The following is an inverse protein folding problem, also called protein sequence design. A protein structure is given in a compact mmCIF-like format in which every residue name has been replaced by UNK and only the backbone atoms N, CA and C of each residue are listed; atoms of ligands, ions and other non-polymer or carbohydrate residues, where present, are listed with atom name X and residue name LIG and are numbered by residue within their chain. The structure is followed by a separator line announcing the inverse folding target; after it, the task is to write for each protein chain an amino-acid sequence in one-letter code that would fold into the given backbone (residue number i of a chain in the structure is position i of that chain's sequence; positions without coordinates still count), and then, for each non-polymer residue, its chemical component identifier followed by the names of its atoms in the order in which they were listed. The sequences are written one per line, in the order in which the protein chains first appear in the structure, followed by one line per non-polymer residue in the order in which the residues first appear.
data_IF_108539587815
#
_entry.id   IF_108539587815
#
_cell.length_a   1.000
_cell.length_b   1.000
_cell.length_c   1.000
_cell.angle_alpha   90.00
_cell.angle_beta   90.00
_cell.angle_gamma   90.00
#
_symmetry.space_group_name_H-M   'P 1'
#
loop_
_entity.id
_entity.type
_entity.pdbx_description
1 polymer ?
#
# COMPACT_ATOMS: atom_id res chain seq x y z
N UNK A 1 -9.37 16.26 -0.76
CA UNK A 1 -11.00 16.50 -1.59
C UNK A 1 -10.43 16.44 -2.77
N UNK A 2 -11.00 15.25 -3.53
CA UNK A 2 -11.17 14.95 -5.55
C UNK A 2 -12.41 16.08 -5.99
N UNK A 3 -11.78 15.99 -6.96
CA UNK A 3 -13.09 16.89 -7.54
C UNK A 3 -14.71 16.07 -7.46
N UNK A 4 -14.76 14.73 -7.54
CA UNK A 4 -15.67 14.05 -7.61
C UNK A 4 -16.56 14.05 -5.52
N UNK A 5 -15.19 14.00 -5.23
CA UNK A 5 -16.04 14.33 -3.66
C UNK A 5 -16.17 15.58 -3.61
N UNK A 6 -15.82 16.92 -4.17
CA UNK A 6 -16.26 18.18 -3.60
C UNK A 6 -17.55 18.42 -4.69
N UNK A 7 -17.92 17.62 -5.43
CA UNK A 7 -19.22 17.49 -6.15
C UNK A 7 -19.97 16.99 -5.44
N UNK A 8 -19.59 15.87 -4.29
CA UNK A 8 -21.06 15.38 -3.33
C UNK A 8 -20.93 13.77 -3.61
N UNK A 9 -20.03 13.56 -4.35
CA UNK A 9 -20.45 11.85 -4.61
C UNK A 9 -19.74 11.24 -3.75
N UNK A 10 -20.27 10.22 -2.98
CA UNK A 10 -20.04 9.48 -1.57
C UNK A 10 -19.88 8.38 -1.94
N UNK A 11 -18.78 7.47 -1.26
CA UNK A 11 -18.55 6.09 -1.23
C UNK A 11 -20.08 4.83 -0.88
N UNK A 12 -20.16 3.99 -2.41
CA UNK A 12 -21.19 3.41 -2.31
C UNK A 12 -22.38 3.53 -3.15
N UNK A 13 -21.88 4.97 -3.95
CA UNK A 13 -22.99 5.94 -5.11
C UNK A 13 -22.47 4.33 -6.39
N UNK A 14 -23.78 4.20 -6.59
CA UNK A 14 -23.66 3.21 -7.93
C UNK A 14 -23.84 4.15 -8.97
N UNK A 15 -22.44 4.24 -10.00
CA UNK A 15 -22.80 5.50 -11.08
C UNK A 15 -23.67 4.40 -12.07
N UNK A 16 -25.05 4.91 -12.90
CA UNK A 16 -25.60 4.64 -13.81
C UNK A 16 -25.71 5.14 -15.36
N UNK A 17 -25.32 6.78 -15.33
CA UNK A 17 -25.08 7.38 -16.35
C UNK A 17 -23.43 8.01 -16.71
N UNK A 18 -22.85 8.32 -17.50
CA UNK A 18 -21.56 9.21 -18.05
C UNK A 18 -22.21 10.24 -19.06
N UNK A 19 -22.29 11.21 -18.78
CA UNK A 19 -22.72 12.58 -19.76
C UNK A 19 -24.36 12.45 -20.26
N UNK A 20 -25.33 11.75 -19.56
CA UNK A 20 -26.06 11.08 -19.97
C UNK A 20 -26.60 9.97 -20.75
N UNK A 21 -25.05 9.09 -20.80
CA UNK A 21 -24.80 7.95 -21.51
C UNK A 21 -25.27 6.88 -20.62
N UNK A 22 -26.04 5.76 -20.94
CA UNK A 22 -26.12 4.31 -19.72
C UNK A 22 -24.41 3.81 -19.36
N UNK A 23 -24.37 3.55 -18.12
CA UNK A 23 -23.27 2.73 -17.99
C UNK A 23 -23.41 1.02 -18.36
N UNK A 24 -24.36 0.88 -18.49
CA UNK A 24 -25.23 -0.84 -18.66
C UNK A 24 -24.24 -1.58 -19.73
N UNK A 25 -23.69 -2.63 -19.96
CA UNK A 25 -23.03 -2.85 -20.47
C UNK A 25 -21.62 -2.29 -21.13
N UNK A 26 -21.15 -1.14 -20.33
CA UNK A 26 -19.76 -0.95 -20.70
C UNK A 26 -18.86 -1.96 -19.44
N UNK A 27 -17.78 -1.95 -20.56
CA UNK A 27 -16.24 -2.30 -19.43
C UNK A 27 -16.21 -1.48 -18.59
N UNK A 28 -15.20 -1.69 -17.41
CA UNK A 28 -14.74 -0.90 -16.67
C UNK A 28 -13.74 -0.26 -17.09
N UNK A 29 -12.93 -0.29 -18.29
CA UNK A 29 -11.79 0.40 -18.81
C UNK A 29 -12.73 1.50 -19.50
N UNK A 30 -13.87 0.92 -20.30
CA UNK A 30 -15.06 2.04 -21.27
C UNK A 30 -14.91 2.98 -20.64
N UNK A 31 -15.86 2.21 -18.94
CA UNK A 31 -16.21 3.95 -18.15
C UNK A 31 -15.29 4.98 -18.05
N UNK A 32 -14.15 4.09 -17.27
CA UNK A 32 -13.15 5.16 -17.12
C UNK A 32 -12.90 5.73 -17.70
N UNK A 33 -12.63 5.30 -19.93
CA UNK A 33 -11.86 6.52 -20.36
C UNK A 33 -12.99 7.15 -20.54
N UNK A 34 -14.46 7.62 -20.55
CA UNK A 34 -15.44 8.20 -20.41
C UNK A 34 -15.13 9.50 -19.33
N UNK A 35 -15.55 8.42 -17.93
CA UNK A 35 -14.54 9.61 -16.99
C UNK A 35 -13.65 10.25 -16.74
N UNK A 36 -12.36 9.90 -17.32
CA UNK A 36 -11.50 10.82 -17.67
C UNK A 36 -11.37 11.60 -19.00
N UNK A 37 -10.62 12.93 -19.17
CA UNK A 37 -10.46 13.99 -20.24
C UNK A 37 -9.78 14.75 -19.72
N UNK A 38 -9.54 15.64 -20.69
CA UNK A 38 -8.70 17.17 -20.39
C UNK A 38 -8.91 17.61 -19.15
N UNK A 39 -7.84 18.15 -18.56
CA UNK A 39 -8.15 19.07 -17.10
C UNK A 39 -8.77 20.24 -17.34
N UNK A 40 -9.72 20.69 -16.78
CA UNK A 40 -10.74 22.02 -16.79
C UNK A 40 -12.11 21.04 -17.51
N UNK A 41 -11.71 20.54 -18.23
CA UNK A 41 -13.52 19.79 -19.26
C UNK A 41 -14.24 19.44 -18.04
N UNK A 42 -15.71 18.96 -17.91
CA UNK A 42 -16.57 18.92 -17.00
C UNK A 42 -17.49 17.36 -17.61
N UNK A 43 -17.23 16.73 -16.57
CA UNK A 43 -18.14 15.61 -16.90
C UNK A 43 -19.81 15.45 -15.71
N UNK A 44 -20.49 14.72 -16.70
CA UNK A 44 -21.69 14.43 -15.54
C UNK A 44 -21.61 13.16 -15.56
N UNK A 45 -21.72 12.93 -14.08
CA UNK A 45 -22.53 11.33 -14.02
C UNK A 45 -23.63 11.40 -13.02
N UNK A 46 -24.53 10.54 -13.00
CA UNK A 46 -25.45 10.22 -12.73
C UNK A 46 -25.24 9.02 -11.61
N UNK A 47 -25.71 9.27 -10.67
CA UNK A 47 -25.68 7.83 -9.97
C UNK A 47 -26.82 7.35 -9.16
N UNK A 48 -26.82 6.52 -8.55
CA UNK A 48 -28.06 5.72 -8.22
C UNK A 48 -27.66 5.85 -6.11
N UNK A 49 -28.05 6.22 -5.25
CA UNK A 49 -27.70 6.32 -4.21
C UNK A 49 -28.93 5.61 -3.05
N UNK A 50 -28.67 4.38 -2.42
CA UNK A 50 -29.13 3.70 -1.43
C UNK A 50 -30.55 4.44 -0.81
N UNK A 51 -30.32 5.77 -0.32
CA UNK A 51 -31.16 6.34 0.72
C UNK A 51 -31.87 7.81 -0.46
N UNK A 52 -31.71 7.54 -2.06
CA UNK A 52 -32.63 8.25 -2.86
C UNK A 52 -33.24 7.49 -3.52
N UNK A 53 -34.56 8.33 -3.87
CA UNK A 53 -35.34 7.45 -4.54
C UNK A 53 -35.62 7.68 -6.21
N UNK A 54 -33.97 9.01 -6.75
CA UNK A 54 -34.22 9.42 -7.97
C UNK A 54 -32.56 9.56 -7.81
N UNK A 55 -31.99 9.32 -9.05
CA UNK A 55 -30.70 9.49 -9.45
C UNK A 55 -30.74 10.81 -9.39
N UNK A 56 -29.02 10.67 -8.96
CA UNK A 56 -28.38 12.44 -8.52
C UNK A 56 -27.52 12.55 -9.71
N UNK A 57 -27.39 13.65 -10.23
CA UNK A 57 -26.71 14.26 -11.25
C UNK A 57 -25.68 15.24 -10.65
N UNK A 58 -24.17 14.57 -10.43
CA UNK A 58 -22.53 15.27 -10.27
C UNK A 58 -22.12 15.87 -11.56
N UNK A 59 -22.22 17.41 -11.65
CA UNK A 59 -20.81 17.71 -12.68
C UNK A 59 -19.61 18.03 -12.04
N UNK A 60 -18.79 17.33 -12.50
CA UNK A 60 -17.42 17.66 -12.31
C UNK A 60 -16.68 18.01 -13.34
N UNK A 61 -15.67 18.96 -12.36
CA UNK A 61 -14.80 19.87 -13.38
C UNK A 61 -13.63 18.72 -13.04
N UNK A 62 -12.81 18.05 -14.90
CA UNK A 62 -12.12 17.20 -14.45
C UNK A 62 -10.30 18.04 -13.88
N UNK A 63 -9.08 17.46 -12.95
CA UNK A 63 -8.66 18.16 -12.50
C UNK A 63 -7.61 17.12 -12.58
N UNK A 64 -6.25 17.24 -12.21
CA UNK A 64 -5.55 16.82 -11.60
C UNK A 64 -5.39 16.18 -10.59
N UNK A 65 -5.86 15.25 -10.31
CA UNK A 65 -5.73 13.96 -8.83
C UNK A 65 -4.98 14.05 -7.89
N UNK A 66 -3.87 15.02 -7.43
CA UNK A 66 -3.13 14.81 -6.73
C UNK A 66 -3.55 13.40 -5.33
N UNK A 67 -3.43 12.10 -5.92
CA UNK A 67 -3.68 11.30 -4.40
C UNK A 67 -2.14 11.41 -3.60
N UNK A 68 -2.89 11.63 -2.94
CA UNK A 68 -1.82 11.31 -1.42
C UNK A 68 -1.45 10.10 -1.00
N UNK A 69 0.12 9.43 -1.39
CA UNK A 69 0.09 8.20 -1.12
C UNK A 69 0.50 7.92 0.57
N UNK A 70 0.79 9.20 1.64
CA UNK A 70 1.02 9.45 3.17
C UNK A 70 0.10 9.82 4.00
N UNK A 71 -0.32 9.34 4.44
CA UNK A 71 -1.12 9.95 5.89
C UNK A 71 -0.74 9.82 7.01
N UNK A 72 -0.89 10.87 7.91
CA UNK A 72 -0.14 10.71 9.05
C UNK A 72 -1.30 11.29 10.13
N UNK A 73 -1.05 10.69 11.48
CA UNK A 73 -1.60 11.20 12.94
C UNK A 73 -1.03 10.97 13.91
N UNK A 74 -1.17 11.66 14.99
CA UNK A 74 -0.56 10.82 16.24
C UNK A 74 -1.78 9.85 16.94
N UNK A 75 -1.52 9.02 17.21
CA UNK A 75 -2.32 8.48 17.75
C UNK A 75 -2.34 8.55 19.51
N UNK A 76 -1.46 8.94 20.01
CA UNK A 76 -1.36 9.73 21.11
C UNK A 76 -0.11 10.70 21.22
N UNK A 77 0.03 11.36 21.88
CA UNK A 77 1.47 12.60 22.21
C UNK A 77 2.10 12.38 21.90
N UNK A 78 2.70 10.60 22.44
CA UNK A 78 4.40 10.06 22.30
C UNK A 78 4.30 9.15 20.74
N UNK A 79 3.04 8.71 20.13
CA UNK A 79 2.80 7.78 18.84
C UNK A 79 2.78 8.18 17.87
N UNK A 80 3.24 8.78 16.51
CA UNK A 80 3.37 8.96 15.83
C UNK A 80 2.66 7.25 14.57
N UNK A 81 1.34 7.83 14.13
CA UNK A 81 0.83 6.77 12.99
C UNK A 81 1.05 7.32 11.88
N UNK A 82 1.99 7.06 10.70
CA UNK A 82 2.38 7.01 8.89
C UNK A 82 1.14 5.56 8.23
N UNK A 83 0.56 6.07 7.17
CA UNK A 83 -0.05 4.97 6.64
C UNK A 83 0.33 5.49 5.02
N UNK A 84 0.94 4.46 4.48
CA UNK A 84 1.67 4.59 2.72
C UNK A 84 0.41 3.63 2.13
N UNK A 85 -0.56 4.04 1.22
CA UNK A 85 -1.54 3.32 0.42
C UNK A 85 -1.19 3.20 -0.74
N UNK A 86 -0.13 3.57 -1.71
CA UNK A 86 0.67 2.87 -2.48
C UNK A 86 2.31 3.95 -2.57
N UNK A 87 2.97 3.44 -3.55
CA UNK A 87 4.43 3.72 -3.87
C UNK A 87 4.58 4.58 -5.39
N UNK A 88 4.44 5.99 -5.27
CA UNK A 88 4.61 7.08 -6.22
C UNK A 88 5.81 7.50 -6.22
N UNK A 89 6.55 8.15 -7.09
CA UNK A 89 7.27 9.23 -7.36
C UNK A 89 7.99 10.31 -6.23
N UNK A 90 6.92 10.61 -5.24
CA UNK A 90 6.68 11.74 -4.13
C UNK A 90 6.51 11.18 -3.16
N UNK A 91 6.26 9.85 -2.92
CA UNK A 91 6.13 9.58 -1.58
C UNK A 91 7.19 9.28 -0.50
N UNK A 92 8.48 9.40 -0.76
CA UNK A 92 9.52 9.58 0.14
C UNK A 92 9.58 11.31 0.23
N UNK A 93 9.30 12.13 -0.72
CA UNK A 93 8.75 13.25 -0.01
C UNK A 93 7.74 13.54 1.07
N UNK A 94 6.67 12.97 0.69
CA UNK A 94 5.36 13.01 1.17
C UNK A 94 5.80 12.47 2.98
N UNK A 95 6.48 11.28 2.68
CA UNK A 95 7.13 10.45 4.34
C UNK A 95 7.66 11.10 5.10
N UNK A 96 8.59 12.59 4.13
CA UNK A 96 9.72 13.36 5.02
C UNK A 96 8.93 14.04 5.96
N UNK A 97 7.72 14.95 4.99
CA UNK A 97 6.94 16.26 4.87
C UNK A 97 6.02 15.83 6.76
N UNK A 98 5.49 14.03 6.26
CA UNK A 98 5.11 13.37 7.38
C UNK A 98 5.66 13.52 8.79
N UNK A 99 6.68 12.97 8.76
CA UNK A 99 8.03 12.50 9.68
C UNK A 99 8.09 14.30 10.44
N UNK A 100 8.75 14.97 9.42
CA UNK A 100 8.57 16.50 10.44
C UNK A 100 7.84 16.77 10.93
N UNK A 101 6.26 16.87 10.89
CA UNK A 101 5.54 17.24 10.90
C UNK A 101 5.12 16.77 12.50
N UNK A 102 5.11 15.46 12.60
CA UNK A 102 5.09 14.72 13.64
C UNK A 102 6.29 15.18 14.92
N UNK A 103 7.71 15.40 14.22
CA UNK A 103 8.11 15.37 15.43
C UNK A 103 8.31 16.93 15.79
N UNK A 104 7.66 18.24 14.70
CA UNK A 104 7.55 19.26 15.56
C UNK A 104 6.49 19.35 16.40
N UNK A 105 5.47 18.31 16.30
CA UNK A 105 4.42 18.08 17.21
C UNK A 105 4.96 17.73 18.45
N UNK A 106 5.76 16.62 18.46
CA UNK A 106 6.32 16.16 19.63
C UNK A 106 7.71 15.74 19.51
N UNK A 107 9.05 16.26 19.47
CA UNK A 107 9.99 15.56 19.52
C UNK A 107 10.78 14.74 20.18
N UNK A 108 9.82 14.57 21.27
CA UNK A 108 10.43 13.17 22.44
C UNK A 108 9.20 11.89 22.04
N UNK A 109 8.86 11.65 21.24
CA UNK A 109 8.40 10.28 20.41
C UNK A 109 8.77 9.45 21.53
N UNK A 110 8.07 8.28 21.14
CA UNK A 110 8.53 7.11 22.17
C UNK A 110 8.27 5.73 20.70
N UNK A 111 7.60 6.05 19.72
CA UNK A 111 7.67 4.95 18.93
C UNK A 111 6.92 5.66 17.39
N UNK A 112 6.89 4.62 16.32
CA UNK A 112 6.32 4.26 15.30
C UNK A 112 5.17 3.54 14.79
N UNK A 113 4.33 3.87 14.22
CA UNK A 113 3.66 3.01 13.75
C UNK A 113 3.75 3.12 12.12
N UNK A 114 3.94 2.49 11.10
CA UNK A 114 4.16 2.22 9.82
C UNK A 114 3.05 1.61 9.27
N UNK A 115 1.85 2.01 8.78
CA UNK A 115 0.84 0.81 8.23
C UNK A 115 1.00 0.74 6.69
N UNK A 116 1.14 -0.33 6.52
CA UNK A 116 1.53 -0.63 4.59
C UNK A 116 0.12 -1.87 4.76
N UNK A 117 -0.73 -1.57 4.91
CA UNK A 117 -2.43 -2.70 4.76
C UNK A 117 -2.57 -2.29 3.85
N UNK A 118 -3.22 -3.31 3.10
CA UNK A 118 -4.11 -2.74 1.75
C UNK A 118 -2.87 -1.80 0.56
N UNK A 119 -1.77 -1.95 0.92
CA UNK A 119 -0.86 -1.21 -0.32
C UNK A 119 -0.37 -1.93 -1.12
N UNK A 120 -1.06 -2.06 -2.63
CA UNK A 120 -0.76 -3.01 -3.67
C UNK A 120 0.90 -2.85 -4.25
N UNK A 121 1.70 -1.70 -3.59
CA UNK A 121 3.32 -1.29 -4.37
C UNK A 121 3.01 0.04 -4.81
N UNK A 122 4.14 -0.20 -5.98
CA UNK A 122 4.40 1.01 -6.64
C UNK A 122 5.59 0.77 -7.25
N UNK A 123 5.87 2.23 -6.79
CA UNK A 123 7.51 2.36 -8.17
C UNK A 123 8.53 1.68 -6.62
N UNK A 124 9.69 1.17 -7.58
CA UNK A 124 10.58 0.26 -6.66
C UNK A 124 11.58 1.08 -5.59
N UNK A 125 12.48 2.08 -6.57
CA UNK A 125 12.56 3.49 -6.50
C UNK A 125 12.21 4.17 -5.28
N UNK A 126 10.60 4.24 -4.64
CA UNK A 126 10.05 5.15 -3.37
C UNK A 126 10.11 4.01 -3.02
N UNK A 127 10.16 2.88 -2.94
CA UNK A 127 10.50 1.66 -1.93
C UNK A 127 11.94 1.54 -1.26
N UNK A 128 12.98 1.98 -2.03
CA UNK A 128 14.55 2.18 -1.84
C UNK A 128 14.36 3.29 -0.97
N UNK A 129 13.87 4.54 -1.41
CA UNK A 129 13.61 5.55 -0.55
C UNK A 129 13.02 5.95 0.96
N UNK A 130 11.52 5.05 0.73
CA UNK A 130 10.97 4.58 2.02
C UNK A 130 11.68 3.80 2.86
N UNK A 131 12.95 3.10 2.81
CA UNK A 131 13.09 1.68 3.63
C UNK A 131 14.75 2.82 3.68
N UNK A 132 15.13 3.87 3.05
CA UNK A 132 16.20 4.51 3.34
C UNK A 132 16.30 5.31 4.56
N UNK A 133 14.63 6.33 4.84
CA UNK A 133 14.62 6.77 5.70
C UNK A 133 14.78 6.44 7.10
N UNK A 134 14.34 4.83 7.12
CA UNK A 134 14.92 4.29 8.66
C UNK A 134 16.21 3.14 8.66
N UNK A 135 16.68 2.66 7.40
CA UNK A 135 17.83 2.36 7.71
C UNK A 135 19.21 3.24 7.27
N UNK A 136 20.51 2.90 7.96
CA UNK A 136 21.80 3.39 7.97
C UNK A 136 21.83 3.36 6.45
N UNK A 137 23.14 4.74 5.95
CA UNK A 137 23.28 5.01 4.86
C UNK A 137 23.85 3.95 4.10
N UNK A 138 23.50 3.84 2.60
CA UNK A 138 24.49 3.04 2.03
C UNK A 138 23.93 1.85 1.92
N UNK A 139 23.10 1.17 2.87
CA UNK A 139 22.04 0.19 3.42
C UNK A 139 22.32 -0.70 2.45
N UNK A 140 22.08 -1.94 1.63
CA UNK A 140 21.02 -2.62 0.64
C UNK A 140 19.78 -3.09 1.31
N UNK A 141 18.76 -2.53 0.30
CA UNK A 141 17.34 -2.77 0.42
C UNK A 141 16.56 -3.89 -0.17
N UNK A 142 17.17 -3.96 -1.42
CA UNK A 142 16.66 -5.41 -2.29
C UNK A 142 17.77 -5.65 -3.54
N UNK A 143 17.56 -6.88 -3.87
CA UNK A 143 18.44 -7.18 -5.38
C UNK A 143 17.43 -7.49 -5.87
N UNK A 144 17.17 -7.69 -6.98
CA UNK A 144 17.22 -8.60 -8.33
C UNK A 144 17.50 -9.51 -9.03
N UNK A 145 17.24 -10.38 -9.32
CA UNK A 145 18.26 -11.34 -9.77
C UNK A 145 17.08 -11.92 -11.24
N UNK A 146 17.88 -12.36 -12.58
CA UNK A 146 17.07 -12.65 -13.59
C UNK A 146 17.79 -13.45 -14.45
N UNK A 147 17.48 -13.70 -15.61
CA UNK A 147 18.17 -14.26 -16.53
C UNK A 147 18.93 -13.64 -17.19
N UNK A 148 19.20 -12.92 -17.05
CA UNK A 148 19.80 -11.54 -17.94
C UNK A 148 20.74 -10.65 -17.25
N UNK A 149 22.12 -10.71 -17.16
CA UNK A 149 22.93 -9.43 -16.44
C UNK A 149 22.37 -8.26 -16.19
N UNK A 150 21.66 -7.80 -16.98
CA UNK A 150 21.43 -6.22 -16.61
C UNK A 150 19.58 -6.38 -16.13
N UNK A 151 19.31 -7.86 -16.02
CA UNK A 151 18.35 -7.81 -14.93
C UNK A 151 19.21 -8.34 -13.40
N UNK A 152 19.99 -8.15 -13.47
CA UNK A 152 20.81 -8.29 -11.77
C UNK A 152 21.26 -7.10 -11.34
N UNK A 153 20.53 -6.49 -10.33
CA UNK A 153 20.88 -5.46 -9.59
C UNK A 153 20.78 -5.38 -8.04
N UNK A 154 21.23 -4.30 -7.52
CA UNK A 154 21.24 -4.05 -6.29
C UNK A 154 20.68 -2.65 -5.82
N UNK A 155 20.06 -1.89 -4.89
CA UNK A 155 19.58 -1.08 -4.94
C UNK A 155 20.14 -0.77 -3.35
N UNK A 156 20.39 0.38 -2.92
CA UNK A 156 21.02 0.38 -2.01
C UNK A 156 20.08 1.83 -1.16
N UNK A 157 20.15 2.27 -0.35
CA UNK A 157 19.62 3.21 0.81
C UNK A 157 20.80 4.46 0.38
N UNK A 158 20.24 4.66 -0.61
CA UNK A 158 21.67 5.81 -1.37
C UNK A 158 20.36 6.70 -2.44
N UNK A 159 21.03 7.87 -2.33
CA UNK A 159 20.34 8.97 -3.39
C UNK A 159 20.75 8.59 -4.86
N UNK A 160 21.55 7.80 -5.10
CA UNK A 160 21.56 7.19 -6.84
C UNK A 160 20.42 6.30 -6.65
N UNK A 161 19.70 5.45 -5.87
CA UNK A 161 18.85 4.53 -5.91
C UNK A 161 17.43 4.98 -5.99
N UNK A 162 17.14 5.92 -5.07
CA UNK A 162 15.65 6.45 -5.08
C UNK A 162 15.10 7.69 -5.23
N UNK A 163 16.19 8.76 -5.63
CA UNK A 163 16.26 10.26 -6.33
C UNK A 163 16.22 9.95 -7.53
N UNK A 164 14.64 9.92 -8.11
CA UNK A 164 14.53 9.55 -9.45
C UNK A 164 14.22 10.61 -10.23
N UNK A 165 14.25 11.90 -9.71
CA UNK A 165 14.31 13.37 -10.41
C UNK A 165 15.44 14.20 -10.00
N UNK A 166 15.82 14.34 -8.79
CA UNK A 166 16.92 14.95 -8.06
C UNK A 166 16.05 15.95 -7.19
N UNK A 167 15.16 15.44 -6.94
CA UNK A 167 14.38 16.79 -6.01
C UNK A 167 13.73 15.67 -4.68
N UNK A 168 14.42 14.60 -4.41
CA UNK A 168 14.02 13.57 -2.83
C UNK A 168 15.18 13.73 -1.88
N UNK A 169 16.27 13.89 -2.42
CA UNK A 169 17.54 13.87 -1.24
C UNK A 169 17.25 15.19 -0.27
N UNK A 170 16.80 16.30 -0.47
CA UNK A 170 17.01 17.45 -0.15
C UNK A 170 15.89 17.15 1.17
N UNK A 171 14.57 16.95 0.79
CA UNK A 171 13.61 15.77 1.58
C UNK A 171 13.99 15.26 3.10
N UNK A 172 14.71 14.12 2.23
CA UNK A 172 15.12 13.15 2.57
C UNK A 172 16.34 13.44 3.83
N UNK A 173 17.39 14.55 3.67
CA UNK A 173 18.51 14.88 4.01
C UNK A 173 17.36 16.15 5.57
N UNK A 174 16.16 16.47 5.38
CA UNK A 174 15.59 17.18 6.16
C UNK A 174 14.82 16.29 7.33
N UNK A 175 14.98 14.92 7.10
CA UNK A 175 14.29 14.26 7.85
C UNK A 175 15.37 13.98 9.72
N UNK A 176 14.71 14.21 11.03
CA UNK A 176 14.57 14.45 11.96
C UNK A 176 15.87 12.49 11.96
N UNK A 177 17.26 12.39 12.77
CA UNK A 177 17.84 11.78 13.18
C UNK A 177 17.08 10.55 13.87
N UNK A 178 16.35 10.95 14.78
CA UNK A 178 15.40 10.40 15.72
C UNK A 178 14.95 8.83 15.15
N UNK A 179 14.29 9.02 13.69
CA UNK A 179 13.35 8.25 12.91
C UNK A 179 14.90 7.15 12.52
N UNK A 180 15.92 6.99 12.42
CA UNK A 180 16.74 6.13 12.40
C UNK A 180 16.94 4.61 13.90
N UNK A 181 16.09 5.42 14.91
CA UNK A 181 16.56 4.53 15.98
C UNK A 181 15.46 4.44 16.86
N UNK A 182 14.12 4.95 16.37
CA UNK A 182 12.86 5.16 17.27
C UNK A 182 12.18 4.33 17.16
N UNK A 183 11.81 2.95 18.15
CA UNK A 183 11.04 2.06 18.03
C UNK A 183 10.20 2.11 17.06
N UNK A 184 9.63 1.28 16.13
CA UNK A 184 8.90 1.39 15.12
C UNK A 184 8.21 -0.39 14.93
N UNK A 185 6.78 -0.11 14.58
CA UNK A 185 6.32 -1.32 14.18
C UNK A 185 5.98 -0.61 12.73
N UNK A 186 6.09 -1.96 11.76
CA UNK A 186 5.03 -1.80 10.92
C UNK A 186 4.11 -3.11 10.75
N UNK A 187 2.90 -2.62 9.98
CA UNK A 187 1.42 -3.12 9.98
C UNK A 187 1.56 -3.91 8.30
N UNK A 188 1.21 -5.20 8.64
CA UNK A 188 0.92 -6.05 7.08
C UNK A 188 -0.15 -6.78 6.81
N UNK A 189 -0.87 -6.86 5.59
CA UNK A 189 -1.45 -7.88 5.51
C UNK A 189 -1.67 -8.88 4.60
N UNK A 190 -2.62 -9.22 3.62
CA UNK A 190 -2.51 -9.83 2.67
C UNK A 190 -3.20 -8.88 1.55
N UNK A 191 -3.18 -7.51 1.70
CA UNK A 191 -3.05 -6.41 0.69
C UNK A 191 -2.03 -5.67 0.42
N UNK A 192 -0.75 -6.27 1.39
CA UNK A 192 0.30 -5.86 1.23
C UNK A 192 1.54 -6.23 0.07
N UNK A 193 1.73 -5.60 -0.85
CA UNK A 193 2.58 -6.54 -1.94
C UNK A 193 3.63 -5.70 -2.72
N UNK A 194 4.57 -6.09 -3.55
CA UNK A 194 5.63 -5.51 -4.24
C UNK A 194 6.69 -4.52 -3.50
N UNK A 195 6.30 -3.69 -3.85
CA UNK A 195 7.28 -2.25 -3.20
C UNK A 195 6.85 -2.16 -1.55
N UNK A 196 5.65 -2.75 -1.00
CA UNK A 196 5.37 -2.28 0.74
C UNK A 196 5.79 -4.04 0.56
N UNK A 197 6.16 -5.00 0.19
CA UNK A 197 7.02 -6.15 0.99
C UNK A 197 8.22 -5.69 0.75
N UNK A 198 9.30 -5.05 -0.31
CA UNK A 198 10.23 -4.51 -0.44
C UNK A 198 10.59 -3.92 1.10
N UNK A 199 9.49 -2.84 1.31
CA UNK A 199 9.83 -1.92 2.51
C UNK A 199 9.62 -3.56 3.96
N UNK A 200 8.87 -3.66 3.97
CA UNK A 200 8.65 -4.92 5.04
C UNK A 200 9.58 -6.01 5.34
N UNK A 201 10.14 -6.29 4.23
CA UNK A 201 11.24 -7.54 4.11
C UNK A 201 12.87 -6.58 4.55
N UNK A 202 13.13 -5.40 4.37
CA UNK A 202 14.05 -4.64 4.55
C UNK A 202 14.20 -4.50 5.40
N UNK A 203 13.48 -4.02 6.29
CA UNK A 203 12.94 -3.44 7.75
C UNK A 203 13.78 -5.18 8.76
N UNK A 204 12.68 -6.07 8.10
CA UNK A 204 12.62 -7.25 9.06
C UNK A 204 14.17 -7.85 9.12
N UNK A 205 14.59 -7.74 7.87
CA UNK A 205 15.68 -8.42 7.86
C UNK A 205 17.12 -7.68 8.71
N UNK A 206 16.84 -6.31 8.82
CA UNK A 206 17.79 -5.47 9.62
C UNK A 206 17.36 -5.24 11.25
N UNK A 207 16.36 -6.54 11.29
CA UNK A 207 15.27 -5.94 13.18
C UNK A 207 15.44 -4.74 12.80
N UNK A 208 15.60 -3.35 12.21
CA UNK A 208 14.86 -2.48 12.07
C UNK A 208 13.53 -2.20 13.08
N UNK A 209 12.69 -2.63 12.17
CA UNK A 209 11.34 -2.72 13.03
C UNK A 209 10.58 -4.20 13.09
N UNK A 210 9.63 -4.83 14.22
CA UNK A 210 8.65 -5.61 13.76
C UNK A 210 7.32 -5.57 12.88
N UNK A 211 7.43 -6.64 11.83
CA UNK A 211 6.28 -6.83 11.05
C UNK A 211 5.10 -7.74 12.07
N UNK A 212 3.64 -6.89 11.87
CA UNK A 212 2.32 -7.11 12.86
C UNK A 212 1.38 -7.28 11.66
N UNK A 213 0.81 -8.38 11.91
CA UNK A 213 -0.37 -8.39 10.70
C UNK A 213 -0.10 -9.86 10.80
N UNK A 214 -0.91 -10.01 9.33
CA UNK A 214 -0.89 -11.97 8.58
C UNK A 214 0.24 -11.47 7.23
N UNK A 215 0.22 -12.79 6.94
CA UNK A 215 1.52 -12.87 5.52
C UNK A 215 0.75 -11.57 5.02
N UNK A 216 1.40 -11.05 3.91
CA UNK A 216 1.36 -10.64 2.96
C UNK A 216 1.22 -11.25 1.68
N UNK A 217 1.12 -10.49 0.39
CA UNK A 217 1.06 -11.61 -0.90
C UNK A 217 1.39 -11.84 -1.65
N UNK A 218 2.94 -11.77 -1.30
CA UNK A 218 4.11 -13.05 -2.47
C UNK A 218 4.34 -12.10 -3.88
N UNK A 219 4.20 -11.16 -3.94
CA UNK A 219 4.78 -10.56 -5.34
C UNK A 219 5.78 -9.92 -5.47
N UNK A 220 6.87 -11.15 -5.96
CA UNK A 220 7.95 -10.89 -5.63
C UNK A 220 8.35 -10.85 -7.16
N UNK A 221 7.77 -10.87 -8.56
CA UNK A 221 8.23 -10.38 -9.71
C UNK A 221 8.52 -9.04 -9.90
N UNK A 222 9.76 -8.91 -11.01
CA UNK A 222 10.14 -7.52 -11.43
C UNK A 222 9.49 -7.49 -13.17
N UNK A 223 8.45 -6.50 -13.48
CA UNK A 223 8.46 -6.39 -14.70
C UNK A 223 8.62 -5.24 -15.48
N UNK A 224 9.15 -5.40 -16.35
CA UNK A 224 9.71 -4.71 -17.59
C UNK A 224 8.72 -4.45 -18.70
N UNK A 225 8.43 -3.14 -19.14
CA UNK A 225 7.88 -2.38 -19.77
C UNK A 225 8.55 -2.11 -21.29
N UNK A 226 8.75 -2.90 -22.36
CA UNK A 226 9.61 -2.80 -23.14
C UNK A 226 8.93 -2.37 -24.43
N UNK A 227 9.06 -0.87 -25.11
CA UNK A 227 8.26 -0.01 -25.78
C UNK A 227 8.74 -1.23 -27.75
N UNK A 228 7.41 -1.56 -28.32
CA UNK A 228 7.63 -1.96 -29.20
C UNK A 228 7.11 -1.06 -30.52
N UNK A 229 6.52 0.45 -30.17
CA UNK A 229 6.46 1.23 -31.15
C UNK A 229 5.76 2.66 -30.07
N UNK A 230 5.07 3.74 -31.00
CA UNK A 230 4.99 4.78 -30.31
C UNK A 230 3.80 4.26 -29.34
N UNK A 231 2.80 3.63 -29.71
CA UNK A 231 1.21 3.37 -28.85
C UNK A 231 1.50 1.74 -28.84
N UNK A 232 2.63 0.91 -28.40
CA UNK A 232 2.44 -0.20 -28.31
C UNK A 232 3.81 -0.58 -27.38
N UNK A 233 3.63 -1.30 -26.39
CA UNK A 233 4.35 -2.08 -25.57
C UNK A 233 4.16 -3.46 -24.91
N UNK A 234 5.26 -4.03 -24.60
CA UNK A 234 5.22 -5.49 -24.22
C UNK A 234 5.36 -5.29 -22.53
N UNK A 235 4.90 -6.00 -21.96
CA UNK A 235 5.10 -6.19 -20.40
C UNK A 235 5.62 -7.38 -19.84
N UNK A 236 7.01 -7.71 -19.64
CA UNK A 236 7.29 -9.12 -19.23
C UNK A 236 8.01 -9.03 -17.88
N UNK A 237 7.44 -9.84 -17.23
CA UNK A 237 8.81 -10.22 -15.85
C UNK A 237 9.97 -10.99 -16.20
N UNK A 238 11.06 -9.96 -16.02
CA UNK A 238 12.10 -9.92 -16.65
C UNK A 238 13.86 -10.55 -15.50
N UNK A 239 12.78 -10.58 -14.26
CA UNK A 239 13.29 -10.76 -12.62
C UNK A 239 12.90 -11.28 -11.58
N UNK A 240 13.18 -11.46 -10.38
CA UNK A 240 12.62 -11.19 -9.08
C UNK A 240 13.32 -10.47 -7.89
N UNK A 241 12.47 -10.02 -7.04
CA UNK A 241 13.01 -9.18 -5.78
C UNK A 241 13.42 -10.32 -4.88
N UNK A 242 14.39 -10.11 -4.12
CA UNK A 242 15.37 -10.52 -2.65
C UNK A 242 15.34 -9.52 -1.62
N UNK A 243 15.30 -10.03 -0.48
CA UNK A 243 15.29 -9.50 0.79
C UNK A 243 17.12 -9.15 0.79
N UNK A 244 17.68 -7.96 1.47
CA UNK A 244 18.76 -7.89 1.97
C UNK A 244 19.90 -9.35 2.56
N UNK A 245 18.76 -10.38 3.04
CA UNK A 245 19.06 -11.44 3.49
C UNK A 245 18.94 -12.68 2.77
N UNK A 246 18.45 -12.57 1.13
CA UNK A 246 18.64 -13.40 0.05
C UNK A 246 17.29 -13.93 0.24
N UNK A 247 16.44 -14.14 0.83
CA UNK A 247 14.65 -14.19 1.17
C UNK A 247 13.92 -13.92 -0.38
N UNK A 248 14.12 -15.16 -1.19
CA UNK A 248 12.46 -14.31 -2.57
C UNK A 248 11.27 -14.34 -1.57
N UNK A 249 10.46 -12.76 -2.72
CA UNK A 249 9.07 -12.46 -1.81
C UNK A 249 7.94 -13.37 -2.56
N UNK A 250 8.74 -13.72 -3.69
CA UNK A 250 8.04 -14.58 -4.83
C UNK A 250 6.90 -15.52 -4.53
N UNK A 251 6.02 -15.60 -4.31
CA UNK A 251 4.65 -16.89 -4.06
C UNK A 251 5.03 -16.67 -2.17
N UNK A 252 5.86 -16.56 -1.48
CA UNK A 252 5.81 -16.49 -0.25
C UNK A 252 5.29 -15.69 0.43
N UNK A 253 6.24 -14.28 0.53
CA UNK A 253 5.35 -12.71 0.85
C UNK A 253 6.44 -12.81 2.35
N UNK A 254 6.06 -11.74 2.81
CA UNK A 254 6.58 -11.23 4.44
C UNK A 254 6.14 -11.87 5.28
N UNK A 255 6.55 -12.76 6.49
CA UNK A 255 6.07 -13.79 6.90
C UNK A 255 6.20 -12.72 8.41
N UNK A 256 4.99 -12.28 9.09
CA UNK A 256 5.04 -11.22 10.29
C UNK A 256 6.07 -12.18 11.18
N UNK A 257 6.46 -10.65 12.20
CA UNK A 257 7.02 -11.22 13.42
C UNK A 257 6.29 -11.71 14.97
N UNK A 258 4.86 -11.03 14.39
CA UNK A 258 3.49 -11.43 15.48
C UNK A 258 2.72 -11.56 14.92
N UNK A 259 1.63 -12.28 14.52
CA UNK A 259 0.36 -12.65 14.07
C UNK A 259 -0.65 -11.96 14.77
N UNK A 260 -1.47 -11.20 14.23
CA UNK A 260 -2.20 -10.72 14.60
C UNK A 260 -3.59 -11.25 14.24
N UNK A 261 -4.40 -12.20 14.21
CA UNK A 261 -5.79 -12.70 14.02
C UNK A 261 -6.71 -11.67 14.67
N UNK A 262 -7.86 -11.55 13.41
CA UNK A 262 -9.23 -10.70 14.06
C UNK A 262 -9.77 -11.99 14.42
N UNK A 263 -11.20 -12.14 14.62
CA UNK A 263 -12.27 -12.94 15.33
C UNK A 263 -12.88 -13.42 13.53
N UNK A 264 -12.28 -12.60 13.08
CA UNK A 264 -13.12 -12.78 11.45
C UNK A 264 -12.43 -13.55 9.89
N UNK A 265 -10.83 -13.56 10.86
CA UNK A 265 -9.88 -14.36 9.79
C UNK A 265 -10.30 -15.27 9.15
N UNK A 266 -10.58 -16.01 10.33
CA UNK A 266 -11.46 -17.51 9.69
C UNK A 266 -12.31 -18.04 8.45
N UNK A 267 -13.24 -16.74 8.26
CA UNK A 267 -13.91 -16.14 7.23
C UNK A 267 -13.08 -15.53 6.08
N UNK A 268 -12.37 -14.83 6.31
CA UNK A 268 -12.12 -14.08 5.12
C UNK A 268 -10.80 -14.70 4.46
N UNK A 269 -10.16 -15.38 5.54
CA UNK A 269 -9.41 -16.41 4.67
C UNK A 269 -9.18 -17.49 3.23
N UNK A 270 -10.85 -17.64 3.32
CA UNK A 270 -11.04 -18.48 2.13
C UNK A 270 -11.61 -17.51 1.24
N UNK A 271 -11.22 -15.91 0.78
CA UNK A 271 -11.48 -15.51 0.11
C UNK A 271 -9.75 -14.85 -0.15
N UNK A 272 -8.90 -14.88 0.66
CA UNK A 272 -7.38 -14.45 0.16
C UNK A 272 -6.95 -14.87 -1.12
N UNK A 273 -7.03 -13.93 -2.08
CA UNK A 273 -6.23 -13.81 -3.29
C UNK A 273 -4.52 -13.64 -2.87
N UNK A 274 -3.63 -14.51 -2.93
CA UNK A 274 -1.99 -14.36 -2.95
C UNK A 274 -1.60 -14.96 -4.08
N UNK A 275 0.07 -14.16 -4.43
CA UNK A 275 0.29 -14.68 -5.73
C UNK A 275 0.46 -15.99 -5.98
N UNK A 276 0.52 -16.98 -5.06
CA UNK A 276 0.88 -18.12 -4.71
C UNK A 276 -0.55 -18.83 -5.83
N UNK A 277 -2.18 -18.31 -5.28
CA UNK A 277 -2.89 -18.99 -5.42
C UNK A 277 -3.38 -18.00 -6.81
N UNK A 278 -2.84 -17.44 -7.62
CA UNK A 278 -2.74 -17.01 -8.92
C UNK A 278 -2.46 -18.20 -10.07
N UNK A 279 -3.54 -18.74 -10.88
CA UNK A 279 -3.21 -19.60 -12.19
C UNK A 279 -1.66 -18.94 -13.15
N UNK A 280 -0.84 -19.75 -12.75
CA UNK A 280 0.48 -19.61 -14.02
C UNK A 280 1.26 -18.72 -13.19
N UNK A 281 1.47 -18.69 -11.57
CA UNK A 281 2.38 -18.12 -11.10
C UNK A 281 3.84 -18.28 -11.32
N UNK A 282 4.76 -17.33 -11.06
CA UNK A 282 5.94 -18.10 -10.88
C UNK A 282 6.61 -18.55 -9.29
N UNK A 283 6.78 -19.53 -9.59
CA UNK A 283 7.21 -20.69 -8.33
C UNK A 283 8.70 -19.61 -7.74
N UNK A 284 8.93 -20.07 -6.49
CA UNK A 284 9.52 -19.51 -5.61
C UNK A 284 10.93 -19.95 -6.02
N UNK A 285 11.71 -19.79 -6.30
CA UNK A 285 13.25 -20.29 -6.22
C UNK A 285 14.22 -21.19 -5.16
N UNK A 286 13.52 -20.07 -4.01
CA UNK A 286 14.07 -20.37 -2.84
C UNK A 286 13.18 -20.79 -1.75
N UNK A 287 12.18 -21.80 -2.15
CA UNK A 287 11.42 -22.53 -1.85
C UNK A 287 11.42 -22.98 -1.43
N UNK A 288 11.50 -22.79 0.34
CA UNK A 288 12.20 -23.99 1.81
C UNK A 288 12.19 -25.17 2.03
N UNK A 289 12.72 -26.25 1.92
CA UNK A 289 12.36 -27.85 2.27
C UNK A 289 11.36 -27.51 2.96
N UNK A 290 9.83 -28.44 2.07
CA UNK A 290 9.00 -28.13 3.46
C UNK A 290 8.98 -29.23 4.86
N UNK A 291 9.81 -29.47 4.82
CA UNK A 291 10.72 -30.39 6.22
C UNK A 291 11.41 -29.68 7.09
N UNK A 292 11.21 -27.77 6.88
CA UNK A 292 12.09 -27.07 8.06
C UNK A 292 10.86 -26.59 9.33
N UNK A 293 11.35 -26.89 10.13
CA UNK A 293 10.74 -26.45 11.07
C UNK A 293 10.02 -25.01 11.17
N UNK A 294 8.75 -24.68 11.22
CA UNK A 294 8.39 -23.42 11.49
C UNK A 294 8.46 -22.99 12.64
N UNK A 295 9.58 -22.16 12.80
CA UNK A 295 9.93 -21.20 14.42
C UNK A 295 8.40 -20.83 14.52
N UNK A 296 7.95 -20.97 15.61
CA UNK A 296 6.24 -20.86 16.29
C UNK A 296 6.31 -18.88 16.47
N UNK A 297 5.45 -18.34 15.74
CA UNK A 297 5.95 -16.93 15.83
C UNK A 297 4.45 -16.73 16.71
N UNK A 298 4.45 -15.60 17.40
CA UNK A 298 3.56 -15.06 18.57
C UNK A 298 2.38 -14.70 18.17
N UNK A 299 1.27 -15.34 18.79
CA UNK A 299 -0.41 -14.83 17.79
C UNK A 299 -0.73 -14.01 18.97
N UNK A 300 -0.91 -12.63 18.92
CA UNK A 300 -2.19 -12.00 19.65
C UNK A 300 -3.48 -12.12 18.77
N UNK A 301 -4.26 -12.40 19.66
CA UNK A 301 -5.86 -11.90 19.68
C UNK A 301 -6.24 -10.91 20.26
N UNK A 302 -7.00 -10.15 19.75
CA UNK A 302 -7.30 -8.93 20.44
C UNK A 302 -8.46 -9.58 21.15
N UNK A 303 -8.85 -8.82 22.32
CA UNK A 303 -9.63 -9.49 23.49
C UNK A 303 -10.70 -9.36 22.80
N UNK A 304 -11.66 -10.29 23.22
CA UNK A 304 -13.17 -9.92 22.64
C UNK A 304 -13.60 -8.74 23.36
N UNK A 305 -14.18 -8.05 22.26
CA UNK A 305 -15.32 -7.09 22.65
C UNK A 305 -16.40 -7.56 22.70
N UNK A 306 -16.96 -8.03 24.32
CA UNK A 306 -18.42 -9.16 24.29
C UNK A 306 -19.09 -7.42 24.30
N UNK A 307 -19.42 -7.23 23.49
CA UNK A 307 -20.15 -6.13 23.16
C UNK A 307 -21.48 -6.54 24.24
N UNK A 308 -22.00 -5.63 25.34
CA UNK A 308 -22.96 -6.02 26.23
C UNK A 308 -24.53 -5.74 25.19
N UNK A 309 -25.45 -6.98 25.35
CA UNK A 309 -26.54 -6.58 24.63
C UNK A 309 -27.21 -5.51 24.37
N UNK A 310 -26.72 -4.44 25.14
CA UNK A 310 -27.08 -2.97 25.12
C UNK A 310 -26.79 -1.99 24.06
N UNK A 311 -25.54 -2.33 23.76
CA UNK A 311 -24.51 -1.98 23.14
C UNK A 311 -24.81 -2.64 21.56
N UNK A 312 -25.27 -4.06 21.24
CA UNK A 312 -26.02 -4.38 20.28
C UNK A 312 -26.93 -4.40 19.80
N UNK A 313 -27.93 -3.67 20.95
CA UNK A 313 -29.23 -2.93 20.43
C UNK A 313 -29.56 -1.36 20.33
N UNK A 314 -28.28 -0.85 20.90
CA UNK A 314 -27.84 0.53 20.63
C UNK A 314 -27.60 0.97 18.90
N UNK A 315 -26.49 -0.17 18.63
CA UNK A 315 -26.01 -0.67 16.98
C UNK A 315 -27.45 -0.91 16.47
N UNK A 316 -27.87 -1.71 16.56
CA UNK A 316 -29.36 -1.90 15.74
C UNK A 316 -30.25 -1.11 15.52
N UNK A 317 -30.49 -0.21 16.67
CA UNK A 317 -31.58 1.21 16.85
C UNK A 317 -31.17 2.18 16.25
N UNK A 318 -29.90 2.04 16.07
CA UNK A 318 -28.87 3.30 15.42
C UNK A 318 -29.15 3.37 13.64
N UNK A 319 -29.15 1.70 13.35
CA UNK A 319 -28.90 1.32 11.96
C UNK A 319 -30.57 1.43 11.23
N UNK A 320 -31.32 1.15 11.94
CA UNK A 320 -33.07 1.41 11.95
C UNK A 320 -32.65 2.57 12.02
N UNK A 321 -32.50 4.12 12.70
CA UNK A 321 -32.90 5.28 12.02
C UNK A 321 -32.12 5.55 11.19
N UNK A 322 -30.77 5.43 10.62
CA UNK A 322 -30.51 5.77 9.56
C UNK A 322 -30.76 4.89 7.69
N UNK A 323 -31.44 4.41 8.03
CA UNK A 323 -32.14 3.41 7.31
C UNK A 323 -34.02 4.21 6.99
#
# INVERSE_FOLDING_TARGET
GTPAYLAGVQSGDLIVKINGVPVSGLSLDEAIKRMRGKEGTKVVITVARANSLKPIDFTITRAKIAVRSVQSTMLNPDYAYIRITNFQADTSNELALALNKAYKTNPHLKGLVLDLRDDPGGLLQSAVGVSGVFLPKDSLVVYTDGRLASAKQKYYASPNDYDIDGTQQASMNSIPAIFKTLPMVVLVNQGTASASEIVSGALQDYKRARILGVKTFGKGSVQTVIPLSKDTAIKLTTALYYTPKGRSIQAEGIKPDVIIQSEYSDILDSWDVTEASLDHHIDNPNALDKNAKLESVPIIRPAKQIMTQDEIKAKADAKMKNA
#
